data_IF_332451436048
#
_entry.id   IF_332451436048
#
_cell.length_a   1.000
_cell.length_b   1.000
_cell.length_c   1.000
_cell.angle_alpha   90.00
_cell.angle_beta   90.00
_cell.angle_gamma   90.00
#
_symmetry.space_group_name_H-M   'P 1'
#
loop_
_entity.id
_entity.type
_entity.pdbx_description
1 polymer ?
#
# COMPACT_ATOMS: atom_id res chain seq x y z
N UNK A 1 1.25 6.04 28.81
CA UNK A 1 1.71 4.87 28.00
C UNK A 1 1.20 5.15 26.66
N UNK A 2 2.44 4.08 26.00
CA UNK A 2 1.77 4.41 24.15
C UNK A 2 2.75 6.32 23.61
N UNK A 3 3.30 6.59 24.35
CA UNK A 3 3.84 8.51 24.30
C UNK A 3 4.83 8.27 23.06
N UNK A 4 5.45 7.26 22.88
CA UNK A 4 6.41 6.86 21.80
C UNK A 4 5.66 6.68 20.15
N UNK A 5 4.76 6.04 20.95
CA UNK A 5 4.04 5.21 19.60
C UNK A 5 3.32 6.67 19.01
N UNK A 6 2.90 7.20 19.85
CA UNK A 6 1.79 9.07 19.52
C UNK A 6 2.73 9.63 18.73
N UNK A 7 4.00 9.99 19.39
CA UNK A 7 5.23 10.88 19.09
C UNK A 7 5.65 10.60 17.73
N UNK A 8 5.82 9.23 17.14
CA UNK A 8 5.99 8.81 15.93
C UNK A 8 5.05 8.71 15.07
N UNK A 9 3.78 8.19 15.17
CA UNK A 9 2.67 8.55 14.51
C UNK A 9 2.34 10.07 14.13
N UNK A 10 2.72 11.14 15.08
CA UNK A 10 1.93 12.70 14.71
C UNK A 10 3.32 12.94 13.69
N UNK A 11 4.50 12.61 13.99
CA UNK A 11 5.61 13.45 12.60
C UNK A 11 5.48 12.25 11.29
N UNK A 12 4.65 11.19 11.34
CA UNK A 12 4.57 10.70 10.34
C UNK A 12 3.35 11.03 9.30
N UNK A 13 2.34 11.76 9.98
CA UNK A 13 0.70 11.70 9.41
C UNK A 13 1.04 12.83 8.27
N UNK A 14 1.74 13.66 8.00
CA UNK A 14 1.49 14.73 7.12
C UNK A 14 2.31 14.32 5.46
N UNK A 15 3.89 12.97 6.10
CA UNK A 15 4.18 12.00 5.09
C UNK A 15 3.29 11.48 4.20
N UNK A 16 2.86 10.39 5.12
CA UNK A 16 1.38 9.50 5.00
C UNK A 16 -0.14 10.52 4.12
N UNK A 17 -0.09 11.17 4.17
CA UNK A 17 -0.94 12.23 3.39
C UNK A 17 -0.38 12.41 2.18
N UNK A 18 0.78 12.94 2.21
CA UNK A 18 1.77 13.26 0.46
C UNK A 18 1.19 11.58 0.13
N UNK A 19 1.44 10.83 0.74
CA UNK A 19 2.11 9.56 -0.05
C UNK A 19 0.52 9.00 -0.25
N UNK A 20 -0.34 8.85 0.43
CA UNK A 20 -1.63 8.52 0.30
C UNK A 20 -2.51 9.23 -0.92
N UNK A 21 -2.09 10.86 -0.85
CA UNK A 21 -2.25 11.41 -2.29
C UNK A 21 -2.08 11.07 -3.01
N UNK A 22 -0.29 10.97 -3.43
CA UNK A 22 -0.24 10.81 -4.31
C UNK A 22 -0.75 9.25 -5.21
N UNK A 23 -0.67 8.22 -4.54
CA UNK A 23 -0.93 6.72 -4.77
C UNK A 23 -2.50 6.88 -5.39
N UNK A 24 -3.43 7.60 -4.11
CA UNK A 24 -4.84 7.78 -4.54
C UNK A 24 -5.03 8.58 -5.71
N UNK A 25 -4.12 9.97 -6.30
CA UNK A 25 -4.06 10.17 -7.37
C UNK A 25 -4.23 9.69 -8.49
N UNK A 26 -2.64 8.30 -8.45
CA UNK A 26 -2.30 7.48 -9.79
C UNK A 26 -3.75 6.05 -9.68
N UNK A 27 -3.87 6.12 -8.40
CA UNK A 27 -5.03 4.74 -8.62
C UNK A 27 -6.47 5.44 -9.14
N UNK A 28 -6.87 6.71 -8.79
CA UNK A 28 -8.06 6.94 -9.41
C UNK A 28 -7.74 7.06 -10.79
N UNK A 29 -6.32 7.66 -11.69
CA UNK A 29 -6.12 8.29 -12.86
C UNK A 29 -5.79 6.61 -13.27
N UNK A 30 -5.67 5.64 -13.08
CA UNK A 30 -5.24 4.75 -13.43
C UNK A 30 -6.96 3.74 -13.62
N UNK A 31 -7.76 4.26 -12.47
CA UNK A 31 -9.07 3.53 -12.65
C UNK A 31 -10.00 4.41 -13.96
N UNK A 32 -10.00 5.34 -13.78
CA UNK A 32 -11.07 6.57 -14.86
C UNK A 32 -9.89 5.90 -16.36
N UNK A 33 -8.84 5.71 -16.57
CA UNK A 33 -8.15 5.48 -17.71
C UNK A 33 -8.35 4.08 -18.41
N UNK A 34 -8.85 3.35 -17.37
CA UNK A 34 -8.60 1.59 -17.51
C UNK A 34 -9.94 1.41 -18.83
N UNK A 35 -11.18 1.98 -18.89
CA UNK A 35 -11.76 1.55 -20.12
C UNK A 35 -11.58 2.06 -21.16
N UNK A 36 -10.92 2.93 -21.29
CA UNK A 36 -10.31 3.05 -22.50
C UNK A 36 -8.88 2.60 -22.40
N UNK A 37 -8.18 2.09 -22.07
CA UNK A 37 -6.95 1.18 -22.43
C UNK A 37 -7.18 0.14 -22.39
N UNK A 38 -8.40 -0.55 -21.71
CA UNK A 38 -8.87 -2.18 -22.11
C UNK A 38 -9.58 -2.05 -23.36
N UNK A 39 -10.81 -1.03 -23.80
CA UNK A 39 -11.40 -0.76 -25.16
C UNK A 39 -10.58 -0.97 -26.02
N UNK A 40 -9.10 0.09 -26.18
CA UNK A 40 -8.67 0.16 -27.27
C UNK A 40 -7.52 -1.16 -28.04
N UNK A 41 -7.26 -2.12 -26.40
CA UNK A 41 -6.65 -3.57 -26.57
C UNK A 41 -7.52 -4.27 -27.25
N UNK A 42 -7.29 -4.89 -28.79
CA UNK A 42 -8.04 -5.74 -28.68
C UNK A 42 -7.58 -7.40 -27.99
N UNK A 43 -8.14 -7.38 -26.97
CA UNK A 43 -7.52 -8.78 -25.58
C UNK A 43 -7.81 -10.26 -26.60
N UNK A 44 -8.81 -10.34 -26.96
CA UNK A 44 -9.22 -11.56 -28.10
C UNK A 44 -8.00 -11.84 -29.10
N UNK A 45 -7.90 -10.97 -29.51
CA UNK A 45 -7.14 -10.93 -30.74
C UNK A 45 -5.80 -11.24 -30.32
N UNK A 46 -5.07 -11.02 -29.50
CA UNK A 46 -4.27 -11.05 -28.02
C UNK A 46 -3.68 -12.47 -27.79
N UNK A 47 -4.97 -13.26 -27.11
CA UNK A 47 -5.18 -14.05 -25.98
C UNK A 47 -5.32 -15.26 -27.45
N UNK A 48 -5.68 -14.94 -28.62
CA UNK A 48 -5.69 -16.38 -29.46
C UNK A 48 -4.42 -16.36 -30.38
N UNK A 49 -3.72 -15.80 -29.61
CA UNK A 49 -1.69 -15.44 -30.34
C UNK A 49 -0.76 -16.53 -29.37
N UNK A 50 -1.53 -16.71 -28.23
CA UNK A 50 -0.76 -17.42 -27.47
C UNK A 50 -0.73 -18.54 -26.79
N UNK A 51 0.21 -19.70 -26.62
CA UNK A 51 -0.46 -20.83 -26.05
C UNK A 51 -0.77 -20.99 -24.85
N UNK A 52 -2.20 -21.78 -24.98
CA UNK A 52 -3.21 -21.65 -23.93
C UNK A 52 -2.60 -21.57 -22.35
N UNK A 53 -1.58 -22.84 -22.39
CA UNK A 53 -0.87 -22.63 -21.10
C UNK A 53 -0.27 -21.03 -20.12
N UNK A 54 0.12 -20.27 -21.57
CA UNK A 54 0.45 -19.04 -21.02
C UNK A 54 -0.69 -17.95 -20.65
N UNK A 55 -1.72 -18.08 -21.64
CA UNK A 55 -3.15 -17.38 -21.41
C UNK A 55 -3.55 -18.14 -19.44
N UNK A 56 -3.46 -18.97 -19.00
CA UNK A 56 -3.87 -19.50 -18.16
C UNK A 56 -2.99 -19.12 -16.95
N UNK A 57 -1.61 -19.20 -17.34
CA UNK A 57 -0.50 -18.98 -16.36
C UNK A 57 -0.30 -17.63 -16.36
N UNK A 58 -0.93 -16.70 -16.68
CA UNK A 58 -1.28 -15.21 -16.35
C UNK A 58 -2.49 -14.65 -16.40
N UNK A 59 -3.15 -15.41 -16.20
CA UNK A 59 -4.64 -14.84 -16.00
C UNK A 59 -5.17 -13.40 -17.03
N UNK A 60 -4.84 -14.27 -18.00
CA UNK A 60 -4.94 -13.09 -19.43
C UNK A 60 -6.60 -12.28 -19.59
N UNK A 61 -7.60 -13.31 -19.44
CA UNK A 61 -8.99 -13.03 -19.41
C UNK A 61 -9.58 -12.13 -17.94
N UNK A 62 -8.86 -12.23 -17.16
CA UNK A 62 -9.17 -11.51 -15.58
C UNK A 62 -8.30 -10.02 -15.85
N UNK A 63 -7.19 -9.78 -16.82
CA UNK A 63 -6.58 -8.86 -16.88
C UNK A 63 -7.66 -7.77 -18.07
N UNK A 64 -8.08 -8.45 -18.62
CA UNK A 64 -9.11 -7.94 -19.56
C UNK A 64 -10.73 -7.46 -19.01
N UNK A 65 -10.50 -7.42 -17.51
CA UNK A 65 -11.21 -6.40 -16.39
C UNK A 65 -10.76 -5.57 -15.80
N UNK A 66 -11.97 -4.60 -15.46
CA UNK A 66 -11.11 -3.45 -14.50
C UNK A 66 -10.30 -3.73 -13.48
N UNK A 67 -11.33 -4.53 -12.69
CA UNK A 67 -10.73 -5.26 -11.53
C UNK A 67 -9.69 -6.00 -11.59
N UNK A 68 -9.13 -6.53 -12.58
CA UNK A 68 -7.90 -7.40 -12.76
C UNK A 68 -6.76 -6.24 -13.29
N UNK A 69 -7.13 -5.46 -14.06
CA UNK A 69 -6.35 -4.44 -14.48
C UNK A 69 -6.04 -3.79 -13.46
N UNK A 70 -6.67 -3.14 -12.67
CA UNK A 70 -6.50 -2.42 -11.26
C UNK A 70 -5.64 -3.14 -10.04
N UNK A 71 -6.22 -4.26 -10.48
CA UNK A 71 -5.20 -5.17 -9.09
C UNK A 71 -4.22 -5.50 -9.53
N UNK A 72 -3.63 -5.34 -11.07
CA UNK A 72 -2.06 -5.95 -11.59
C UNK A 72 -1.63 -4.41 -11.59
N UNK A 73 -1.66 -3.25 -12.34
CA UNK A 73 -1.16 -2.20 -12.17
C UNK A 73 -1.04 -1.43 -11.02
N UNK A 74 -1.87 -1.07 -10.56
CA UNK A 74 -2.35 -0.26 -9.26
C UNK A 74 -2.18 -0.97 -7.61
N UNK A 75 -2.52 -1.96 -7.11
CA UNK A 75 -2.49 -3.16 -6.29
C UNK A 75 -1.57 -3.86 -5.98
N UNK A 76 -0.91 -4.38 -7.36
CA UNK A 76 0.22 -5.71 -6.97
C UNK A 76 1.50 -4.64 -7.06
N UNK A 77 1.78 -3.69 -8.80
CA UNK A 77 3.32 -2.93 -8.53
C UNK A 77 3.40 -2.13 -8.13
N UNK A 78 2.10 -1.15 -7.56
CA UNK A 78 2.42 0.07 -7.25
C UNK A 78 2.04 0.58 -5.14
N UNK A 79 0.69 -0.69 -4.76
CA UNK A 79 0.98 -0.63 -4.00
C UNK A 79 1.51 -1.28 -2.97
N UNK A 80 1.40 -2.79 -3.17
CA UNK A 80 2.32 -3.47 -2.36
C UNK A 80 3.48 -3.86 -2.64
N UNK A 81 4.22 -3.36 -3.86
CA UNK A 81 5.63 -3.58 -3.97
C UNK A 81 6.23 -2.25 -3.52
N UNK A 82 5.77 -0.92 -4.26
CA UNK A 82 5.90 0.20 -3.78
C UNK A 82 5.86 1.08 -3.07
N UNK A 83 4.73 0.60 -1.87
CA UNK A 83 4.57 1.31 -0.78
C UNK A 83 4.87 0.26 0.22
N UNK A 84 5.02 -0.69 -0.34
CA UNK A 84 5.56 -2.29 1.03
C UNK A 84 7.60 -1.57 0.87
N UNK A 85 7.74 -1.24 -0.22
CA UNK A 85 8.96 -0.92 -0.22
C UNK A 85 9.11 0.51 0.76
N UNK A 86 8.59 1.31 0.67
CA UNK A 86 8.49 2.77 1.33
C UNK A 86 8.13 2.43 2.95
N UNK A 87 7.36 1.04 3.24
CA UNK A 87 6.99 1.07 4.78
C UNK A 87 8.19 0.43 5.12
N UNK A 88 8.84 -0.65 4.48
CA UNK A 88 10.45 -1.20 5.29
C UNK A 88 11.17 0.03 5.35
N UNK A 89 11.65 0.60 4.49
CA UNK A 89 12.68 2.41 4.24
C UNK A 89 11.86 2.91 5.22
N UNK A 90 11.21 2.84 5.82
CA UNK A 90 10.42 4.01 6.73
C UNK A 90 10.83 3.56 7.96
N UNK A 91 10.55 1.94 8.13
CA UNK A 91 10.57 1.65 9.55
C UNK A 91 12.34 1.66 9.85
N UNK A 92 13.33 0.83 8.67
CA UNK A 92 14.54 1.34 9.25
C UNK A 92 14.98 2.42 9.23
N UNK A 93 14.03 3.60 8.69
CA UNK A 93 14.99 5.04 9.49
C UNK A 93 14.34 5.24 11.03
N UNK A 94 13.63 4.68 11.43
CA UNK A 94 12.99 4.99 12.50
C UNK A 94 14.24 4.53 13.96
N UNK A 95 14.47 3.52 13.80
CA UNK A 95 15.89 2.80 15.18
C UNK A 95 17.37 3.91 14.10
N UNK A 96 17.59 4.01 12.93
CA UNK A 96 18.78 4.34 12.47
C UNK A 96 18.48 5.96 12.74
N UNK A 97 17.44 6.87 12.44
CA UNK A 97 17.43 8.17 12.78
C UNK A 97 17.68 8.49 14.28
N UNK A 98 17.12 7.93 14.86
CA UNK A 98 16.98 7.92 16.38
C UNK A 98 18.48 7.15 17.40
N UNK A 99 19.59 7.03 16.64
CA UNK A 99 20.81 6.67 16.88
C UNK A 99 21.53 8.14 16.03
N UNK A 100 21.47 8.23 15.13
CA UNK A 100 21.64 9.66 14.22
C UNK A 100 21.57 10.91 14.98
N UNK A 101 20.53 11.18 15.62
CA UNK A 101 20.36 12.18 16.25
C UNK A 101 20.33 12.05 18.10
N UNK A 102 20.92 11.40 18.43
CA UNK A 102 21.37 11.17 19.34
C UNK A 102 19.87 10.98 20.83
N UNK A 103 19.41 10.64 20.13
CA UNK A 103 17.58 10.37 20.70
C UNK A 103 18.17 8.75 21.57
N UNK A 104 18.65 8.14 21.06
CA UNK A 104 18.52 6.51 21.44
C UNK A 104 19.18 6.62 22.98
N UNK A 105 20.27 7.54 23.38
CA UNK A 105 20.84 7.46 24.77
C UNK A 105 19.60 7.73 25.90
N UNK A 106 18.58 9.11 25.21
CA UNK A 106 17.73 9.37 26.21
C UNK A 106 16.44 8.24 25.73
N UNK A 107 16.04 7.49 24.86
CA UNK A 107 14.99 6.62 25.09
C UNK A 107 15.77 5.38 25.96
N UNK A 108 16.84 5.02 26.03
CA UNK A 108 17.16 3.84 26.98
C UNK A 108 17.60 4.15 28.44
N UNK A 109 17.56 5.65 28.66
CA UNK A 109 17.59 6.10 29.80
C UNK A 109 16.63 5.92 30.59
N UNK A 110 15.33 5.97 29.36
CA UNK A 110 14.10 5.61 30.13
C UNK A 110 14.04 4.63 30.83
N UNK A 111 13.19 4.31 32.49
CA UNK A 111 12.67 3.19 32.76
C UNK A 111 11.87 2.11 31.87
N UNK A 112 11.94 1.92 30.65
CA UNK A 112 11.25 1.25 30.12
C UNK A 112 11.89 -0.06 29.14
N UNK A 113 11.53 -1.33 28.58
CA UNK A 113 12.46 -1.87 28.33
C UNK A 113 12.67 -1.63 26.30
N UNK A 114 13.79 -2.33 26.04
CA UNK A 114 14.34 -2.28 24.39
C UNK A 114 13.22 -2.96 23.79
N UNK A 115 11.78 -4.13 24.40
CA UNK A 115 11.26 -4.66 23.22
C UNK A 115 10.04 -3.71 23.50
N UNK A 116 9.87 -3.02 23.82
CA UNK A 116 8.81 -1.94 23.87
C UNK A 116 9.09 -0.86 23.48
N UNK A 117 10.19 -0.34 23.42
CA UNK A 117 10.05 0.70 22.65
C UNK A 117 10.26 0.11 21.06
N UNK A 118 10.76 -0.88 20.92
CA UNK A 118 10.67 -1.75 19.40
C UNK A 118 9.27 -1.82 19.09
N UNK A 119 8.46 -2.24 20.18
CA UNK A 119 6.89 -2.70 19.68
C UNK A 119 6.08 -1.21 19.48
N UNK A 120 6.37 -0.21 20.63
CA UNK A 120 5.77 0.74 20.41
C UNK A 120 6.15 1.44 18.99
N UNK A 121 7.41 1.65 18.35
CA UNK A 121 7.70 2.09 17.05
C UNK A 121 6.90 1.38 15.92
N UNK A 122 6.98 0.03 15.72
CA UNK A 122 6.19 -0.88 15.02
C UNK A 122 4.92 -0.50 14.58
N UNK A 123 4.31 -0.53 15.79
CA UNK A 123 2.53 -0.24 15.93
C UNK A 123 2.80 1.30 15.28
N UNK A 124 3.72 2.03 15.49
CA UNK A 124 3.49 3.83 14.86
C UNK A 124 3.40 3.37 12.93
N UNK A 125 3.86 2.48 12.93
CA UNK A 125 3.68 2.15 11.48
C UNK A 125 2.60 2.26 10.83
N UNK A 126 1.38 1.47 11.96
CA UNK A 126 0.27 1.43 11.51
C UNK A 126 -0.96 2.46 10.82
N UNK A 127 0.20 4.22 11.53
CA UNK A 127 -0.84 5.63 11.11
C UNK A 127 -0.25 5.18 9.61
N UNK A 128 0.74 5.54 8.82
CA UNK A 128 0.48 5.55 7.38
C UNK A 128 0.08 4.13 6.77
N UNK A 129 -0.02 2.83 6.98
CA UNK A 129 -0.55 1.88 6.24
C UNK A 129 -2.16 2.25 6.23
N UNK A 130 -2.69 2.51 7.77
CA UNK A 130 -4.29 2.84 7.67
C UNK A 130 -4.32 4.21 6.77
N UNK A 131 -3.86 5.28 6.82
CA UNK A 131 -4.39 6.61 6.12
C UNK A 131 -4.32 5.86 4.95
N UNK A 132 -3.16 5.53 4.40
CA UNK A 132 -2.95 5.30 2.74
C UNK A 132 -3.81 4.07 2.20
N UNK A 133 -4.14 2.83 2.58
CA UNK A 133 -5.18 2.53 2.85
C UNK A 133 -6.61 2.56 2.64
N UNK A 134 -6.73 3.69 3.67
CA UNK A 134 -8.18 4.27 3.62
C UNK A 134 -8.34 5.44 2.07
N UNK A 135 -7.30 6.23 1.75
CA UNK A 135 -7.25 7.65 1.24
C UNK A 135 -7.63 6.82 -0.15
N UNK A 136 -6.94 5.44 -0.47
CA UNK A 136 -6.79 4.71 -2.11
C UNK A 136 -7.80 4.56 -2.14
N UNK A 137 -8.39 3.28 -1.22
CA UNK A 137 -9.24 2.73 -1.02
C UNK A 137 -10.74 3.56 -1.55
N UNK A 138 -10.88 4.68 -0.98
CA UNK A 138 -11.89 5.56 -1.35
C UNK A 138 -12.02 6.39 -2.58
N UNK A 139 -10.38 6.77 -2.75
CA UNK A 139 -10.74 7.37 -4.40
C UNK A 139 -10.74 6.33 -5.27
N UNK A 140 -10.31 4.76 -5.48
CA UNK A 140 -10.19 4.25 -6.26
C UNK A 140 -11.91 3.56 -6.25
N UNK A 141 -12.44 3.35 -5.38
CA UNK A 141 -14.20 3.20 -5.27
C UNK A 141 -15.22 3.97 -5.59
N UNK A 142 -14.94 5.73 -5.66
CA UNK A 142 -15.21 6.85 -6.15
C UNK A 142 -14.83 6.69 -7.85
N UNK A 143 -13.58 6.77 -8.38
CA UNK A 143 -13.48 6.18 -9.87
C UNK A 143 -14.35 5.75 -10.55
N UNK A 144 -14.17 4.23 -9.91
CA UNK A 144 -14.92 3.28 -10.34
C UNK A 144 -16.50 3.39 -10.54
N UNK A 145 -16.91 4.16 -9.48
CA UNK A 145 -18.33 4.32 -9.67
C UNK A 145 -18.40 5.30 -10.45
N UNK A 146 -17.85 6.50 -10.72
CA UNK A 146 -18.14 7.26 -11.74
C UNK A 146 -17.75 6.74 -13.25
N UNK A 147 -17.14 6.06 -13.57
CA UNK A 147 -16.84 5.69 -15.00
C UNK A 147 -18.13 4.26 -14.87
N UNK A 148 -18.91 4.12 -14.07
CA UNK A 148 -20.04 2.84 -14.27
C UNK A 148 -19.42 1.57 -14.53
N UNK A 149 -18.43 1.60 -13.49
CA UNK A 149 -17.99 0.07 -13.81
C UNK A 149 -17.63 -0.40 -11.91
N UNK A 150 -18.74 -0.74 -11.24
CA UNK A 150 -18.58 -0.43 -10.05
C UNK A 150 -17.87 -1.89 -9.50
N UNK A 151 -16.65 -1.75 -8.68
CA UNK A 151 -15.93 -2.69 -8.35
C UNK A 151 -16.69 -2.85 -6.82
N UNK A 152 -16.91 -4.15 -6.79
CA UNK A 152 -17.71 -5.02 -4.93
C UNK A 152 -16.75 -4.30 -4.26
N UNK A 153 -17.45 -3.62 -3.10
CA UNK A 153 -17.11 -2.93 -1.95
C UNK A 153 -16.20 -3.86 -1.01
N UNK A 154 -17.00 -4.98 -0.81
CA UNK A 154 -16.22 -6.33 -0.24
C UNK A 154 -15.37 -6.84 -1.00
N UNK A 155 -14.83 -7.10 -2.58
CA UNK A 155 -13.29 -7.25 -2.82
C UNK A 155 -12.34 -6.14 -2.43
N UNK A 156 -12.90 -4.90 -2.70
CA UNK A 156 -11.75 -3.97 -2.48
C UNK A 156 -10.98 -3.48 -1.01
N UNK A 157 -12.45 -4.21 0.14
CA UNK A 157 -12.24 -3.89 1.38
C UNK A 157 -11.23 -5.48 2.07
N UNK A 158 -11.54 -6.61 1.54
CA UNK A 158 -10.63 -7.37 1.59
C UNK A 158 -9.18 -7.17 1.17
N UNK A 159 -8.87 -6.37 0.00
CA UNK A 159 -7.55 -6.06 -0.57
C UNK A 159 -7.34 -5.01 -0.04
N UNK A 160 -7.58 -4.08 0.72
CA UNK A 160 -7.29 -3.22 1.91
C UNK A 160 -7.08 -4.02 3.11
N UNK A 161 -7.69 -4.62 3.57
CA UNK A 161 -7.62 -5.52 4.63
C UNK A 161 -6.35 -6.13 4.92
N UNK A 162 -6.13 -7.37 3.96
CA UNK A 162 -5.28 -7.76 3.79
C UNK A 162 -3.66 -7.52 3.21
N UNK A 163 -4.06 -5.95 2.90
CA UNK A 163 -2.59 -5.54 2.45
C UNK A 163 -2.22 -5.22 3.76
N UNK A 164 -2.70 -5.05 4.74
CA UNK A 164 -2.41 -4.42 6.31
C UNK A 164 -1.32 -5.36 6.87
N UNK A 165 -2.09 -6.69 7.25
CA UNK A 165 -0.86 -7.65 7.62
C UNK A 165 0.68 -7.98 6.94
N UNK A 166 0.61 -7.84 5.69
CA UNK A 166 1.69 -7.82 4.46
C UNK A 166 2.42 -6.59 4.61
N UNK A 167 1.84 -4.99 4.95
CA UNK A 167 3.02 -4.08 4.66
C UNK A 167 3.25 -3.80 6.40
N UNK A 168 2.66 -4.37 7.26
CA UNK A 168 2.93 -4.90 8.88
C UNK A 168 4.64 -5.76 8.38
N UNK A 169 4.34 -6.69 8.15
CA UNK A 169 5.54 -7.77 7.66
C UNK A 169 6.23 -7.12 6.85
N UNK A 170 6.33 -6.19 5.87
CA UNK A 170 7.72 -5.33 5.49
C UNK A 170 8.14 -4.33 6.16
N UNK A 171 7.47 -4.06 6.93
CA UNK A 171 7.86 -2.57 8.30
C UNK A 171 8.86 -3.83 8.97
N UNK A 172 8.49 -5.18 9.50
CA UNK A 172 9.31 -5.65 10.35
C UNK A 172 10.65 -6.40 9.77
N UNK A 173 10.54 -6.59 8.33
CA UNK A 173 11.54 -6.65 7.77
C UNK A 173 12.65 -5.70 7.78
N UNK A 174 11.97 -4.30 7.67
CA UNK A 174 12.96 -3.08 7.52
C UNK A 174 13.55 -2.35 9.18
N UNK A 175 12.65 -2.91 10.14
CA UNK A 175 13.54 -3.07 11.36
C UNK A 175 14.81 -4.17 11.78
N UNK A 176 14.89 -4.94 11.27
CA UNK A 176 15.59 -6.42 11.54
C UNK A 176 17.29 -5.70 10.44
#
# INVERSE_FOLDING_TARGET
>A
MFETTRFEAEQRVLASLVIAVGLAAFGGMMTLLAPGIIGDIDMEAFIDQLPPGMVEAMDLEVMATIEGFIALELYQYVFLLGFGVYVAYSAAGTIAGDIENDRMDTLLAAPISRARILLEKFLALLVPILIVNAVVGVVVYASAAFVEEPIAAADLLAVHALSVPYLLFCGAFGML
#
